data_IF_500441689175
#
_entry.id   IF_500441689175
#
_cell.length_a   1.000
_cell.length_b   1.000
_cell.length_c   1.000
_cell.angle_alpha   90.00
_cell.angle_beta   90.00
_cell.angle_gamma   90.00
#
_symmetry.space_group_name_H-M   'P 1'
#
loop_
_entity.id
_entity.type
_entity.pdbx_description
1 polymer ?
#
# COMPACT_ATOMS: atom_id res chain seq x y z
N UNK A 1 18.57 8.78 -2.81
CA UNK A 1 17.44 9.40 -2.84
C UNK A 1 16.69 8.67 -1.67
N UNK A 2 15.85 9.34 -1.19
CA UNK A 2 15.06 9.34 0.39
C UNK A 2 13.56 8.53 0.07
N UNK A 3 13.45 7.50 0.49
CA UNK A 3 12.43 6.91 0.57
C UNK A 3 11.02 8.06 1.49
N UNK A 4 10.21 8.34 1.13
CA UNK A 4 8.90 9.58 1.87
C UNK A 4 8.24 8.77 2.33
N UNK A 5 7.86 7.35 2.03
CA UNK A 5 6.79 6.31 2.75
C UNK A 5 7.68 5.33 2.68
N UNK A 6 7.88 4.62 3.53
CA UNK A 6 8.13 3.53 3.81
C UNK A 6 7.44 2.24 5.13
N UNK A 7 6.99 0.74 4.71
CA UNK A 7 6.39 0.14 5.64
C UNK A 7 7.40 -1.00 5.96
N UNK A 8 7.63 -1.29 7.11
CA UNK A 8 8.84 -2.37 7.31
C UNK A 8 8.22 -3.53 7.29
N UNK A 9 9.45 -4.36 6.51
CA UNK A 9 8.47 -5.94 6.13
C UNK A 9 8.31 -6.63 7.47
N UNK A 10 8.71 -6.29 8.41
CA UNK A 10 8.14 -7.47 9.72
C UNK A 10 6.96 -7.34 9.84
N UNK A 11 6.05 -6.10 10.05
CA UNK A 11 4.70 -5.21 10.16
C UNK A 11 3.63 -6.07 9.25
N UNK A 12 4.58 -6.27 7.68
CA UNK A 12 3.01 -7.03 6.83
C UNK A 12 3.74 -8.05 6.96
N UNK A 13 4.50 -9.03 7.21
CA UNK A 13 4.97 -10.27 7.41
C UNK A 13 3.97 -10.52 8.73
N UNK A 14 3.90 -10.13 10.08
CA UNK A 14 3.18 -9.98 11.33
C UNK A 14 1.66 -9.99 10.58
N UNK A 15 1.03 -9.33 9.31
CA UNK A 15 -0.81 -9.62 9.10
C UNK A 15 -0.40 -10.48 8.51
N UNK A 16 0.25 -10.88 7.06
CA UNK A 16 0.26 -11.67 6.04
C UNK A 16 0.42 -13.12 6.49
N UNK A 17 1.13 -13.31 7.47
CA UNK A 17 1.92 -14.35 8.04
C UNK A 17 3.38 -14.81 6.92
N UNK A 18 4.02 -15.59 7.83
CA UNK A 18 5.64 -16.05 7.19
C UNK A 18 5.34 -16.62 5.39
N UNK A 19 4.09 -17.74 5.98
CA UNK A 19 4.15 -18.39 4.52
C UNK A 19 2.48 -18.29 3.85
N UNK A 20 2.13 -16.56 3.86
CA UNK A 20 0.68 -16.15 3.77
C UNK A 20 -0.25 -16.93 3.64
N UNK A 21 -0.54 -16.94 5.17
CA UNK A 21 -1.38 -18.06 5.71
C UNK A 21 -2.47 -17.22 5.84
N UNK A 22 -2.93 -15.83 6.09
CA UNK A 22 -3.61 -15.15 5.71
C UNK A 22 -3.54 -13.84 4.27
N UNK A 23 -3.24 -14.23 3.29
CA UNK A 23 -2.51 -13.47 2.10
C UNK A 23 -3.88 -14.07 1.25
N UNK A 24 -4.86 -13.18 0.79
CA UNK A 24 -5.84 -13.34 -0.26
C UNK A 24 -5.76 -12.77 -1.66
N UNK A 25 -6.63 -13.15 -2.39
CA UNK A 25 -6.31 -12.66 -3.72
C UNK A 25 -7.94 -12.04 -4.18
N UNK A 26 -8.62 -11.25 -4.96
CA UNK A 26 -9.83 -10.74 -5.26
C UNK A 26 -10.89 -10.22 -3.72
N UNK A 27 -10.05 -9.85 -3.13
CA UNK A 27 -11.14 -9.39 -2.25
C UNK A 27 -9.73 -8.35 -1.48
N UNK A 28 -10.21 -7.00 -0.67
CA UNK A 28 -9.76 -6.52 0.21
C UNK A 28 -9.39 -7.26 1.48
N UNK A 29 -10.27 -8.38 2.15
CA UNK A 29 -9.57 -8.98 3.16
C UNK A 29 -11.22 -9.11 4.02
N UNK A 30 -10.91 -10.20 4.41
CA UNK A 30 -12.42 -10.84 5.17
C UNK A 30 -12.04 -10.74 6.63
N UNK A 31 -11.66 -10.19 7.33
CA UNK A 31 -11.71 -10.17 8.75
C UNK A 31 -9.60 -10.15 9.26
N UNK A 32 -9.58 -11.80 9.22
CA UNK A 32 -7.84 -12.23 9.63
C UNK A 32 -7.07 -12.14 8.02
N UNK A 33 -7.93 -12.26 6.83
CA UNK A 33 -7.09 -12.13 5.67
C UNK A 33 -7.19 -11.38 5.07
N UNK A 34 -6.49 -10.73 4.15
CA UNK A 34 -6.11 -9.67 3.54
C UNK A 34 -5.25 -9.49 2.82
N UNK A 35 -5.57 -8.89 0.94
CA UNK A 35 -4.32 -8.78 -0.25
C UNK A 35 -3.57 -8.16 0.70
N UNK A 36 -2.16 -7.87 -0.78
CA UNK A 36 -1.32 -7.20 0.36
C UNK A 36 -1.63 -5.35 0.09
N UNK A 37 -2.20 -4.67 -0.46
CA UNK A 37 -2.95 -3.67 -0.17
C UNK A 37 -3.87 -3.43 1.12
N UNK A 38 -4.45 -4.54 1.26
CA UNK A 38 -4.83 -4.38 2.68
C UNK A 38 -4.34 -4.24 3.87
N UNK A 39 -3.24 -4.82 3.94
CA UNK A 39 -2.01 -5.38 5.06
C UNK A 39 -1.37 -3.43 4.93
N UNK A 40 -0.74 -3.21 3.98
CA UNK A 40 -0.70 -1.92 3.95
C UNK A 40 -1.31 -1.19 4.60
N UNK A 41 -2.99 -1.02 4.47
CA UNK A 41 -3.66 -0.32 5.28
C UNK A 41 -3.95 -0.61 6.65
N UNK A 42 -3.52 -1.68 6.84
CA UNK A 42 -3.22 -1.94 8.42
C UNK A 42 -1.81 -1.11 9.34
N UNK A 43 -0.99 -1.00 8.30
CA UNK A 43 0.64 -0.88 8.66
C UNK A 43 0.84 0.85 8.96
N UNK A 44 0.25 1.59 7.82
CA UNK A 44 0.56 2.41 7.86
C UNK A 44 0.05 3.64 8.81
N UNK A 45 1.13 3.88 9.39
CA UNK A 45 1.30 5.40 10.46
C UNK A 45 0.81 6.44 10.17
N UNK A 46 0.73 6.81 9.36
CA UNK A 46 0.26 8.23 8.23
C UNK A 46 -0.66 8.09 7.21
N UNK A 47 -1.76 8.51 8.10
CA UNK A 47 -3.35 8.77 7.17
C UNK A 47 -3.34 8.92 5.78
N UNK A 48 -3.76 8.37 4.91
CA UNK A 48 -3.31 8.69 3.10
C UNK A 48 -2.60 8.28 2.32
N UNK A 49 -1.10 7.44 3.58
CA UNK A 49 -0.54 7.10 2.78
C UNK A 49 -0.54 5.50 2.17
N UNK A 50 -1.61 4.55 2.50
CA UNK A 50 -2.19 3.65 1.60
C UNK A 50 -2.55 4.19 0.55
N UNK A 51 -2.94 5.13 0.22
CA UNK A 51 -4.07 5.23 -0.79
C UNK A 51 -2.87 5.87 -1.83
N UNK A 52 -1.38 6.56 -1.40
CA UNK A 52 -0.60 6.95 -2.29
C UNK A 52 0.36 5.64 -2.55
N UNK A 53 0.56 4.99 -1.56
CA UNK A 53 1.03 3.49 -2.35
C UNK A 53 0.13 2.81 -3.17
N UNK A 54 -0.71 2.76 -2.62
CA UNK A 54 -1.93 1.99 -4.03
C UNK A 54 -1.44 2.59 -5.92
N UNK A 55 -1.44 4.25 -5.54
CA UNK A 55 -1.06 4.91 -7.20
C UNK A 55 -0.08 4.76 -7.64
N UNK A 56 0.67 4.81 -6.64
CA UNK A 56 2.42 4.40 -7.01
C UNK A 56 2.73 3.04 -7.47
N UNK A 57 1.99 2.37 -7.10
CA UNK A 57 2.06 0.63 -7.24
C UNK A 57 1.28 0.43 -8.40
N UNK A 58 -0.26 0.71 -8.93
CA UNK A 58 -0.94 0.58 -9.92
C UNK A 58 0.27 0.95 -11.48
N UNK A 59 0.82 2.21 -10.90
CA UNK A 59 1.57 2.73 -12.16
C UNK A 59 2.70 1.30 -12.49
N UNK A 60 3.68 1.16 -11.23
CA UNK A 60 4.57 0.30 -11.38
C UNK A 60 4.12 -1.11 -11.50
N UNK A 61 3.21 -1.76 -11.53
CA UNK A 61 2.61 -2.81 -11.97
C UNK A 61 2.69 -3.84 -10.64
N UNK A 62 2.40 -3.19 -9.36
CA UNK A 62 2.67 -4.54 -8.45
C UNK A 62 1.27 -3.68 -7.89
N UNK A 63 0.20 -3.21 -8.00
CA UNK A 63 -1.06 -2.56 -7.43
C UNK A 63 -2.07 -4.14 -7.37
N UNK A 64 -3.12 -3.68 -6.75
CA UNK A 64 -4.52 -4.38 -6.68
C UNK A 64 -4.30 -5.68 -7.80
N UNK A 65 -4.69 -5.25 -8.41
CA UNK A 65 -4.60 -6.04 -10.29
C UNK A 65 -3.74 -7.11 -9.85
N UNK A 66 -2.30 -6.66 -9.64
CA UNK A 66 -1.14 -7.70 -9.69
C UNK A 66 -1.41 -8.38 -8.42
N UNK A 67 -2.06 -8.29 -7.68
CA UNK A 67 -1.94 -9.18 -6.45
C UNK A 67 -3.14 -10.07 -6.86
N UNK A 68 -4.11 -9.78 -7.10
CA UNK A 68 -5.37 -10.53 -7.74
C UNK A 68 -4.89 -11.49 -9.01
N UNK A 69 -3.67 -10.88 -9.40
CA UNK A 69 -3.62 -12.17 -10.99
C UNK A 69 -3.08 -13.17 -10.81
N UNK A 70 -4.05 -14.57 -11.20
CA UNK A 70 -3.83 -15.95 -10.98
C UNK A 70 -2.51 -15.99 -10.74
N UNK A 71 -1.42 -15.72 -11.74
CA UNK A 71 0.37 -15.94 -11.96
C UNK A 71 1.24 -15.36 -10.81
N UNK A 72 0.34 -14.89 -10.22
CA UNK A 72 0.92 -13.93 -8.84
C UNK A 72 0.86 -14.87 -7.59
N UNK A 73 1.98 -15.45 -7.17
CA UNK A 73 1.55 -16.51 -6.48
C UNK A 73 2.40 -15.90 -4.71
N UNK A 74 2.33 -16.47 -3.77
CA UNK A 74 2.46 -15.68 -2.00
C UNK A 74 4.36 -15.65 -2.44
N UNK A 75 5.70 -16.35 -2.75
CA UNK A 75 6.71 -16.20 -2.94
C UNK A 75 6.93 -14.82 -3.71
N UNK A 76 5.92 -14.13 -4.66
CA UNK A 76 6.26 -13.07 -5.45
C UNK A 76 5.88 -12.05 -4.06
N UNK A 77 4.60 -12.11 -3.57
CA UNK A 77 4.29 -11.28 -2.65
C UNK A 77 5.41 -11.19 -1.82
N UNK A 78 5.80 -12.33 -1.30
CA UNK A 78 6.89 -12.14 0.09
C UNK A 78 7.85 -11.05 -0.28
N UNK A 79 8.63 -11.91 -1.83
CA UNK A 79 9.40 -11.08 -2.02
C UNK A 79 9.23 -9.53 -2.31
N UNK A 80 7.85 -8.66 -2.56
CA UNK A 80 7.73 -7.49 -2.42
C UNK A 80 7.63 -6.53 -1.15
N UNK A 81 7.33 -7.81 -0.21
CA UNK A 81 7.46 -6.94 1.20
C UNK A 81 8.24 -6.42 1.70
N UNK A 82 9.60 -7.11 1.14
CA UNK A 82 11.15 -6.79 1.72
C UNK A 82 10.99 -5.41 1.22
N UNK A 83 10.41 -4.50 0.17
CA UNK A 83 10.48 -3.23 -0.38
C UNK A 83 9.51 -2.06 -0.69
N UNK A 84 8.34 -1.85 0.51
CA UNK A 84 7.60 -1.50 0.40
C UNK A 84 7.80 0.10 0.62
N UNK A 85 8.43 0.38 -0.24
CA UNK A 85 9.17 2.11 0.01
C UNK A 85 8.70 2.96 -1.09
N UNK A 86 8.09 4.06 -1.10
CA UNK A 86 7.88 5.36 -2.42
C UNK A 86 8.57 6.56 -1.89
N UNK A 87 9.39 6.45 -3.31
CA UNK A 87 10.29 7.74 -3.35
C UNK A 87 9.59 9.14 -3.66
N UNK A 88 10.09 10.30 -3.56
CA UNK A 88 9.92 11.77 -4.03
C UNK A 88 10.01 11.19 -5.56
N UNK A 89 10.83 10.55 -6.23
CA UNK A 89 10.58 10.71 -7.86
C UNK A 89 9.85 9.13 -8.51
N UNK A 90 9.57 8.60 -7.02
CA UNK A 90 7.91 7.29 -7.91
C UNK A 90 6.81 8.68 -7.32
N UNK A 91 6.42 9.27 -6.54
CA UNK A 91 5.44 10.36 -6.52
C UNK A 91 5.33 11.02 -7.97
N UNK A 92 6.53 12.14 -8.11
CA UNK A 92 6.61 12.94 -8.57
C UNK A 92 6.28 12.55 -10.47
N UNK A 93 6.54 10.95 -10.54
CA UNK A 93 6.24 10.49 -11.97
C UNK A 93 5.07 10.35 -12.34
N UNK A 94 4.62 9.69 -10.79
CA UNK A 94 2.80 8.94 -10.77
C UNK A 94 1.59 10.70 -10.54
N UNK A 95 2.13 11.47 -10.02
CA UNK A 95 1.36 12.66 -9.41
C UNK A 95 1.89 13.85 -10.53
N UNK A 96 3.21 13.92 -10.91
CA UNK A 96 3.38 14.95 -11.68
C UNK A 96 4.15 16.21 -11.19
N UNK A 97 4.45 17.15 -11.58
CA UNK A 97 4.87 18.25 -10.71
C UNK A 97 4.69 19.10 -9.64
N UNK A 98 3.00 18.70 -9.20
CA UNK A 98 2.42 18.66 -8.41
C UNK A 98 2.60 17.94 -7.52
N UNK A 99 3.26 17.24 -6.97
CA UNK A 99 3.31 15.70 -6.49
C UNK A 99 2.76 16.31 -4.71
N UNK A 100 3.61 17.05 -4.20
CA UNK A 100 3.65 17.80 -3.05
C UNK A 100 2.48 18.48 -2.32
N UNK A 101 1.61 19.27 -3.10
CA UNK A 101 0.34 19.20 -2.87
C UNK A 101 -0.44 18.36 -3.01
N UNK A 102 -0.52 17.18 -4.00
CA UNK A 102 -1.45 15.99 -4.01
C UNK A 102 -1.06 15.52 -2.65
N UNK A 103 -0.34 15.18 -2.12
CA UNK A 103 0.24 14.44 -1.30
C UNK A 103 -0.20 14.90 0.14
N UNK A 104 0.03 16.45 0.12
CA UNK A 104 -0.61 17.16 1.53
C UNK A 104 -2.38 16.98 1.72
N UNK A 105 -2.81 17.13 0.41
CA UNK A 105 -4.35 16.81 0.10
C UNK A 105 -4.64 15.81 0.33
N UNK A 106 -4.10 14.87 0.23
CA UNK A 106 -4.97 13.03 0.19
C UNK A 106 -4.57 13.26 1.60
N UNK A 107 -2.98 13.26 2.65
CA UNK A 107 -2.79 13.24 3.74
C UNK A 107 -4.06 14.10 4.59
N UNK A 108 -4.33 14.94 4.39
CA UNK A 108 -5.70 16.00 4.99
C UNK A 108 -6.97 15.51 4.71
N UNK A 109 -7.29 14.91 3.69
CA UNK A 109 -8.63 14.08 3.18
C UNK A 109 -8.94 12.88 4.03
N UNK A 110 -7.71 11.97 4.25
CA UNK A 110 -7.55 10.97 5.29
C UNK A 110 -7.87 11.32 6.90
N UNK A 111 -7.39 12.65 7.08
CA UNK A 111 -7.48 12.99 8.30
C UNK A 111 -9.05 13.38 8.61
N UNK A 112 -9.33 13.67 7.91
CA UNK A 112 -11.59 14.07 7.96
C UNK A 112 -11.99 12.59 7.45
N UNK A 113 -11.84 12.09 8.14
CA UNK A 113 -13.20 9.98 7.93
C UNK A 113 -14.56 11.04 8.16
N UNK A 114 -15.26 9.98 7.84
CA UNK A 114 -16.72 10.27 7.83
C UNK A 114 -17.03 10.43 9.22
N UNK A 115 -16.18 9.67 10.32
CA UNK A 115 -16.40 9.61 11.13
C UNK A 115 -16.51 11.45 11.75
N UNK A 116 -15.99 12.03 11.32
CA UNK A 116 -14.84 13.38 11.67
C UNK A 116 -15.92 14.70 11.35
N UNK A 117 -15.95 13.84 9.92
CA UNK A 117 -17.02 15.10 9.26
C UNK A 117 -18.66 14.77 9.44
N UNK A 118 -18.76 13.77 10.21
CA UNK A 118 -20.46 14.05 10.82
C UNK A 118 -20.24 14.75 12.71
#
# INVERSE_FOLDING_TARGET
>A
VKPIITIPEADLVAILGDNGERWVQGTWGNGESVCLHGAIRRCQPVPGDAHLIEQVADRLGWGTTWNDDKTTSWPMIRQRLARIEITDADLADTFGPQWEAIVALVRRAAVLTPDEAE
#
